data_IF_754264434812
#
_entry.id   IF_754264434812
#
_cell.length_a   1.000
_cell.length_b   1.000
_cell.length_c   1.000
_cell.angle_alpha   90.00
_cell.angle_beta   90.00
_cell.angle_gamma   90.00
#
_symmetry.space_group_name_H-M   'P 1'
#
loop_
_entity.id
_entity.type
_entity.pdbx_description
1 polymer ?
#
# COMPACT_ATOMS: atom_id res chain seq x y z
N UNK A 1 14.79 -11.67 -5.55
CA UNK A 1 13.42 -11.83 -5.17
C UNK A 1 11.91 -11.35 -6.10
N UNK A 2 10.74 -12.25 -6.38
CA UNK A 2 9.71 -11.87 -7.17
C UNK A 2 8.48 -11.47 -5.80
N UNK A 3 8.88 -10.50 -5.44
CA UNK A 3 7.91 -9.54 -4.35
C UNK A 3 6.35 -9.88 -4.79
N UNK A 4 5.97 -9.59 -5.83
CA UNK A 4 4.70 -10.09 -6.67
C UNK A 4 4.09 -11.20 -6.64
N UNK A 5 5.14 -12.26 -6.27
CA UNK A 5 4.78 -13.93 -6.43
C UNK A 5 4.54 -14.09 -4.56
N UNK A 6 5.63 -13.77 -4.41
CA UNK A 6 5.31 -14.07 -2.61
C UNK A 6 4.39 -12.94 -1.82
N UNK A 7 3.97 -11.94 -2.20
CA UNK A 7 2.63 -11.21 -1.47
C UNK A 7 1.27 -12.12 -2.56
N UNK A 8 1.07 -12.65 -3.56
CA UNK A 8 -0.02 -13.55 -3.77
C UNK A 8 0.01 -14.66 -2.94
N UNK A 9 0.96 -15.19 -3.10
CA UNK A 9 0.96 -16.53 -2.19
C UNK A 9 0.81 -16.56 -0.49
N UNK A 10 1.76 -15.36 0.00
CA UNK A 10 1.02 -15.06 1.47
C UNK A 10 -0.08 -13.78 1.87
N UNK A 11 -0.43 -13.80 1.20
CA UNK A 11 -1.94 -12.68 1.21
C UNK A 11 -3.28 -13.64 1.98
N UNK A 12 -4.03 -13.01 2.87
CA UNK A 12 -5.11 -13.24 3.45
C UNK A 12 -6.00 -13.00 1.71
N UNK A 13 -6.81 -14.84 1.76
CA UNK A 13 -7.65 -13.67 0.36
C UNK A 13 -8.85 -12.94 0.56
N UNK A 14 -9.51 -13.23 1.72
CA UNK A 14 -10.92 -12.40 2.18
C UNK A 14 -9.91 -10.44 2.17
N UNK A 15 -9.11 -10.61 2.55
CA UNK A 15 -8.24 -9.26 2.39
C UNK A 15 -7.16 -8.84 0.60
N UNK A 16 -7.69 -9.62 -0.49
CA UNK A 16 -6.84 -9.62 -1.83
C UNK A 16 -6.90 -8.35 -1.76
N UNK A 17 -8.44 -7.70 -2.21
CA UNK A 17 -8.40 -6.19 -2.48
C UNK A 17 -7.61 -5.14 -1.52
N UNK A 18 -7.63 -5.60 -0.83
CA UNK A 18 -6.77 -4.29 -0.02
C UNK A 18 -5.32 -4.07 0.18
N UNK A 19 -4.67 -5.32 0.07
CA UNK A 19 -3.00 -5.21 -0.74
C UNK A 19 -2.66 -4.42 -1.45
N UNK A 20 -1.89 -3.95 -2.06
CA UNK A 20 -0.76 -3.10 -2.82
C UNK A 20 -0.74 -3.82 -4.35
N UNK A 21 -1.22 -3.27 -5.16
CA UNK A 21 -1.04 -3.78 -6.38
C UNK A 21 0.00 -3.55 -7.04
N UNK A 22 1.02 -4.33 -6.96
CA UNK A 22 2.37 -4.24 -6.97
C UNK A 22 2.88 -4.50 -8.51
N UNK A 23 1.83 -5.17 -9.53
CA UNK A 23 2.02 -5.40 -11.06
C UNK A 23 1.78 -4.24 -11.14
N UNK A 24 0.62 -3.36 -10.92
CA UNK A 24 0.19 -2.07 -11.72
C UNK A 24 0.96 -1.30 -11.78
N UNK A 25 1.54 -1.11 -10.18
CA UNK A 25 2.61 -0.16 -9.91
C UNK A 25 3.96 -0.38 -10.78
N UNK A 26 4.51 -1.75 -10.99
CA UNK A 26 5.61 -2.15 -11.90
C UNK A 26 5.05 -1.54 -13.01
N UNK A 27 3.96 -1.84 -13.48
CA UNK A 27 3.45 -1.52 -15.14
C UNK A 27 3.78 0.13 -15.55
N UNK A 28 2.97 1.01 -14.62
CA UNK A 28 3.63 2.75 -14.58
C UNK A 28 4.77 2.80 -14.51
N UNK A 29 5.70 2.30 -13.34
CA UNK A 29 6.89 2.62 -13.40
C UNK A 29 7.76 2.76 -14.78
N UNK A 30 7.36 1.48 -15.27
CA UNK A 30 8.13 1.18 -16.48
C UNK A 30 7.46 1.93 -17.98
N UNK A 31 6.60 2.33 -17.85
CA UNK A 31 5.86 3.40 -18.49
C UNK A 31 6.75 4.87 -18.52
N UNK A 32 6.61 5.14 -17.47
CA UNK A 32 7.63 5.96 -16.86
C UNK A 32 9.52 6.07 -17.69
N UNK A 33 9.84 5.11 -17.41
CA UNK A 33 11.33 4.43 -17.91
C UNK A 33 11.10 4.45 -19.16
N UNK A 34 10.16 4.17 -19.74
CA UNK A 34 10.33 3.86 -21.49
C UNK A 34 10.25 5.28 -21.95
N UNK A 35 9.79 6.87 -20.99
CA UNK A 35 9.13 7.71 -21.72
C UNK A 35 10.58 8.57 -21.80
N UNK A 36 11.04 8.29 -20.49
CA UNK A 36 12.37 8.52 -20.57
C UNK A 36 14.06 7.77 -21.16
N UNK A 37 13.71 7.03 -21.91
CA UNK A 37 14.92 6.37 -22.77
C UNK A 37 14.66 6.71 -24.25
N UNK A 38 12.96 6.99 -24.47
CA UNK A 38 12.86 7.62 -25.80
C UNK A 38 13.36 8.87 -26.17
N UNK A 39 13.33 9.67 -24.60
CA UNK A 39 13.58 11.13 -25.13
C UNK A 39 15.24 11.02 -24.81
N UNK A 40 16.17 11.13 -25.38
CA UNK A 40 17.56 11.33 -25.51
C UNK A 40 17.74 12.53 -24.92
N UNK A 41 17.70 12.54 -23.48
CA UNK A 41 18.62 13.43 -22.46
C UNK A 41 18.68 13.25 -21.35
N UNK A 42 19.75 13.02 -20.74
CA UNK A 42 20.13 13.24 -18.87
C UNK A 42 19.31 13.01 -18.24
N UNK A 43 19.83 11.19 -17.46
CA UNK A 43 19.34 10.56 -16.44
C UNK A 43 20.70 11.80 -15.34
N UNK A 44 20.32 13.07 -15.12
CA UNK A 44 20.74 13.52 -14.06
C UNK A 44 19.09 14.26 -13.50
N UNK A 45 19.16 14.53 -12.11
CA UNK A 45 17.43 15.13 -11.52
C UNK A 45 16.69 14.24 -11.18
N UNK A 46 16.34 13.70 -10.23
CA UNK A 46 15.44 13.44 -9.47
C UNK A 46 15.27 14.99 -8.85
N UNK A 47 14.01 15.30 -8.56
CA UNK A 47 13.67 16.68 -8.02
C UNK A 47 13.63 16.81 -7.09
N UNK A 48 14.02 17.29 -6.07
CA UNK A 48 14.32 17.22 -4.64
C UNK A 48 13.70 18.87 -4.88
N UNK A 49 13.55 19.56 -5.11
CA UNK A 49 13.30 20.84 -5.58
C UNK A 49 11.93 21.20 -6.58
N UNK A 50 10.89 21.72 -6.44
CA UNK A 50 9.85 22.06 -7.45
C UNK A 50 9.99 23.18 -7.40
N UNK A 51 11.03 24.19 -8.60
CA UNK A 51 11.34 24.87 -9.30
C UNK A 51 11.30 25.12 -10.57
N UNK A 52 10.13 24.97 -11.27
CA UNK A 52 9.76 25.69 -12.63
C UNK A 52 10.40 26.62 -13.05
N UNK A 53 11.41 26.76 -13.65
CA UNK A 53 11.83 27.41 -14.80
C UNK A 53 11.80 27.24 -16.35
N UNK A 54 11.18 27.39 -17.08
CA UNK A 54 10.84 26.66 -18.69
C UNK A 54 11.77 27.11 -19.68
N UNK A 55 12.51 27.06 -19.95
CA UNK A 55 13.65 27.50 -21.14
C UNK A 55 12.83 27.61 -22.36
N UNK A 56 12.61 28.40 -22.88
CA UNK A 56 11.88 28.74 -24.46
C UNK A 56 12.78 28.20 -24.94
N UNK A 57 13.57 27.32 -25.19
CA UNK A 57 14.38 27.17 -26.43
C UNK A 57 14.67 25.50 -26.74
N UNK A 58 13.60 24.06 -26.84
CA UNK A 58 13.97 23.04 -26.81
C UNK A 58 12.64 23.00 -28.50
N UNK A 59 13.27 22.38 -29.41
CA UNK A 59 12.52 21.70 -30.41
C UNK A 59 10.89 21.31 -29.51
N UNK A 60 10.11 21.24 -30.39
CA UNK A 60 8.65 20.91 -30.32
C UNK A 60 8.64 19.32 -29.51
N UNK A 61 9.40 18.73 -30.33
CA UNK A 61 9.48 16.99 -30.15
C UNK A 61 9.94 17.05 -28.62
N UNK A 62 11.03 17.75 -28.21
CA UNK A 62 11.64 17.49 -26.55
C UNK A 62 10.60 18.20 -25.64
N UNK A 63 10.17 19.13 -26.09
CA UNK A 63 8.90 19.86 -25.07
C UNK A 63 8.02 18.65 -24.84
N UNK A 64 7.26 18.06 -26.07
CA UNK A 64 6.45 17.12 -25.59
C UNK A 64 6.54 15.66 -25.07
N UNK A 65 8.22 15.66 -25.47
CA UNK A 65 8.69 14.52 -24.98
C UNK A 65 8.92 14.90 -23.44
N UNK A 66 8.89 15.96 -22.89
CA UNK A 66 9.47 16.63 -21.45
C UNK A 66 7.85 16.44 -21.00
N UNK A 67 6.92 16.85 -21.31
CA UNK A 67 5.47 16.89 -20.83
C UNK A 67 4.64 15.83 -20.86
N UNK A 68 5.30 14.84 -21.61
CA UNK A 68 4.65 13.49 -21.32
C UNK A 68 5.25 12.83 -20.63
N UNK A 69 6.71 12.81 -20.39
CA UNK A 69 7.16 12.15 -19.08
C UNK A 69 6.98 12.91 -17.59
N UNK A 70 6.48 13.89 -17.65
CA UNK A 70 5.90 14.64 -16.27
C UNK A 70 4.43 13.90 -15.78
N UNK A 71 3.52 14.29 -17.38
CA UNK A 71 2.43 13.30 -16.72
C UNK A 71 2.12 12.21 -16.73
N UNK A 72 3.41 11.15 -16.66
CA UNK A 72 3.45 9.97 -16.50
C UNK A 72 3.79 9.71 -14.97
N UNK A 73 4.77 10.71 -14.74
CA UNK A 73 5.56 10.48 -13.38
C UNK A 73 3.90 11.05 -12.41
N UNK A 74 3.46 12.05 -12.62
CA UNK A 74 2.40 11.99 -11.89
C UNK A 74 1.17 11.23 -11.76
N UNK A 75 1.24 10.87 -13.18
CA UNK A 75 -0.09 9.40 -12.82
C UNK A 75 0.62 8.33 -11.64
N UNK A 76 1.82 7.81 -11.92
CA UNK A 76 2.63 6.85 -11.33
C UNK A 76 2.28 7.25 -9.32
N UNK A 77 2.48 8.56 -9.10
CA UNK A 77 2.70 9.07 -7.81
C UNK A 77 0.81 9.18 -7.31
N UNK A 78 0.29 9.49 -8.22
CA UNK A 78 -1.08 9.75 -7.76
C UNK A 78 -1.63 8.47 -7.70
N UNK A 79 -1.18 6.87 -8.12
CA UNK A 79 -1.48 5.43 -8.16
C UNK A 79 -0.86 5.60 -7.14
N UNK A 80 0.57 5.56 -6.75
CA UNK A 80 1.07 5.06 -5.57
C UNK A 80 0.10 5.41 -4.13
N UNK A 81 0.22 6.75 -4.53
CA UNK A 81 -0.86 7.84 -3.32
C UNK A 81 -1.99 6.84 -3.20
N UNK A 82 -2.62 6.86 -4.08
CA UNK A 82 -4.08 5.84 -3.86
C UNK A 82 -3.82 4.38 -3.23
N UNK A 83 -2.75 3.84 -3.45
CA UNK A 83 -2.82 2.21 -3.01
C UNK A 83 -2.20 2.29 -1.25
N UNK A 84 -0.94 3.23 -0.87
CA UNK A 84 -1.11 3.70 0.19
C UNK A 84 -2.45 4.26 0.99
N UNK A 85 -3.21 5.10 0.80
CA UNK A 85 -4.09 5.66 1.28
C UNK A 85 -5.41 4.25 1.36
N UNK A 86 -5.21 3.25 0.46
CA UNK A 86 -6.40 2.43 0.42
C UNK A 86 -5.43 1.41 1.68
N UNK A 87 -4.39 0.89 2.05
CA UNK A 87 -4.01 0.30 2.64
C UNK A 87 -3.59 0.79 4.26
N UNK A 88 -4.10 2.53 4.34
CA UNK A 88 -4.14 3.24 5.77
C UNK A 88 -5.38 2.77 5.93
N UNK A 89 -6.70 3.04 5.18
CA UNK A 89 -7.62 2.76 5.45
C UNK A 89 -8.50 1.65 5.70
N UNK A 90 -7.63 0.38 5.26
CA UNK A 90 -8.06 -0.63 5.85
C UNK A 90 -7.51 -1.07 6.93
N UNK A 91 -6.39 -0.68 7.28
CA UNK A 91 -5.78 -0.97 8.40
C UNK A 91 -6.42 -0.19 9.72
N UNK A 92 -6.47 1.27 9.68
CA UNK A 92 -7.30 1.82 10.31
C UNK A 92 -8.88 1.73 10.61
N UNK A 93 -9.91 0.94 9.83
CA UNK A 93 -11.25 0.45 9.79
C UNK A 93 -10.80 -0.82 11.03
N UNK A 94 -10.03 -1.95 10.45
CA UNK A 94 -10.21 -2.85 11.18
C UNK A 94 -8.99 -2.77 12.67
N UNK A 95 -8.05 -2.17 12.77
CA UNK A 95 -7.95 -1.97 13.97
C UNK A 95 -8.75 -1.20 15.01
N UNK A 96 -10.12 -0.13 14.49
CA UNK A 96 -10.90 0.03 15.26
C UNK A 96 -12.08 -0.92 15.47
N UNK A 97 -12.15 -1.68 14.03
CA UNK A 97 -13.47 -2.92 14.81
C UNK A 97 -12.39 -3.77 15.55
N UNK A 98 -11.42 -4.05 15.96
CA UNK A 98 -10.50 -4.95 16.55
C UNK A 98 -10.75 -4.42 18.12
N UNK A 99 -10.27 -3.08 18.20
CA UNK A 99 -10.40 -2.35 19.36
C UNK A 99 -11.71 -2.27 20.11
N UNK A 100 -12.72 -2.08 19.84
CA UNK A 100 -14.43 -2.01 19.65
C UNK A 100 -14.92 -3.18 19.98
N UNK A 101 -14.35 -4.38 19.57
CA UNK A 101 -14.66 -5.84 19.86
C UNK A 101 -14.10 -6.12 21.17
N UNK A 102 -12.51 -6.04 21.75
CA UNK A 102 -11.78 -5.82 22.92
C UNK A 102 -12.73 -5.05 23.83
N UNK A 103 -13.06 -3.89 23.40
CA UNK A 103 -13.82 -3.67 25.09
C UNK A 103 -15.21 -3.81 25.39
N UNK A 104 -15.51 -4.79 24.20
CA UNK A 104 -16.37 -5.55 24.74
C UNK A 104 -16.60 -6.97 25.39
N UNK A 105 -15.63 -7.42 24.62
CA UNK A 105 -15.08 -8.41 25.23
C UNK A 105 -14.82 -8.13 27.00
N UNK A 106 -13.81 -7.23 26.82
CA UNK A 106 -13.44 -6.80 28.38
C UNK A 106 -14.91 -6.31 29.07
N UNK A 107 -15.68 -6.15 28.53
CA UNK A 107 -16.67 -5.09 29.22
C UNK A 107 -17.63 -6.78 30.26
N UNK A 108 -17.85 -7.74 29.01
CA UNK A 108 -18.62 -9.11 29.01
C UNK A 108 -18.02 -10.32 29.90
N UNK A 109 -16.73 -9.85 29.67
CA UNK A 109 -15.66 -11.22 30.59
C UNK A 109 -15.64 -10.93 32.09
N UNK A 110 -15.81 -10.30 33.23
CA UNK A 110 -16.31 -11.32 34.80
C UNK A 110 -17.43 -11.56 33.98
N UNK A 111 -18.40 -11.93 33.45
CA UNK A 111 -19.70 -12.82 33.04
C UNK A 111 -19.38 -13.30 32.40
N UNK A 112 -18.45 -13.87 31.53
CA UNK A 112 -18.24 -14.78 30.85
C UNK A 112 -17.46 -16.06 31.33
N UNK A 113 -16.69 -15.33 32.18
CA UNK A 113 -15.85 -16.29 32.47
C UNK A 113 -16.39 -17.10 33.74
N UNK A 114 -17.34 -16.60 34.45
CA UNK A 114 -18.15 -17.16 35.42
C UNK A 114 -19.09 -18.42 34.78
N UNK A 115 -19.74 -18.16 33.38
CA UNK A 115 -20.73 -18.81 32.63
C UNK A 115 -20.32 -19.92 31.36
N UNK A 116 -18.96 -19.32 31.36
CA UNK A 116 -18.72 -19.75 30.11
C UNK A 116 -16.89 -20.04 30.03
N UNK A 117 -16.14 -19.88 30.59
CA UNK A 117 -14.68 -19.60 30.40
C UNK A 117 -14.21 -20.21 29.44
N UNK A 118 -14.65 -21.19 28.93
CA UNK A 118 -14.23 -21.42 27.26
C UNK A 118 -14.42 -20.64 26.57
N UNK A 119 -15.48 -20.14 25.98
CA UNK A 119 -16.26 -19.18 25.28
C UNK A 119 -15.36 -18.34 25.57
N UNK A 120 -15.11 -17.92 26.60
CA UNK A 120 -14.17 -16.49 26.56
C UNK A 120 -12.55 -16.61 26.03
N UNK A 121 -12.23 -18.01 26.58
CA UNK A 121 -10.90 -18.16 25.53
C UNK A 121 -10.86 -18.08 24.53
N UNK A 122 -11.99 -18.97 23.73
CA UNK A 122 -12.50 -18.95 22.50
C UNK A 122 -12.27 -17.56 21.55
N UNK A 123 -13.05 -16.80 22.00
CA UNK A 123 -13.25 -15.63 21.95
C UNK A 123 -11.95 -14.40 21.73
N UNK A 124 -11.22 -14.72 23.32
CA UNK A 124 -10.11 -14.03 23.38
C UNK A 124 -8.74 -14.69 22.30
N UNK A 125 -8.73 -15.81 21.82
CA UNK A 125 -8.22 -16.38 20.81
C UNK A 125 -8.58 -16.15 19.41
N UNK A 126 -9.60 -15.81 19.10
CA UNK A 126 -10.05 -15.39 17.73
C UNK A 126 -9.83 -14.04 17.65
N UNK A 127 -9.72 -12.91 18.32
CA UNK A 127 -9.31 -11.47 18.54
C UNK A 127 -8.11 -11.31 18.16
N UNK A 128 -7.27 -12.14 18.92
CA UNK A 128 -5.85 -12.59 18.79
C UNK A 128 -5.05 -12.83 17.36
N UNK A 129 -5.94 -13.82 17.26
CA UNK A 129 -5.75 -14.37 15.63
C UNK A 129 -5.82 -13.17 14.66
N UNK A 130 -7.13 -12.58 14.96
CA UNK A 130 -7.14 -11.55 13.83
C UNK A 130 -6.31 -10.36 13.97
N UNK A 131 -5.83 -10.11 15.30
CA UNK A 131 -4.38 -9.38 15.44
C UNK A 131 -3.61 -9.28 14.57
N UNK A 132 -3.12 -10.43 14.81
CA UNK A 132 -1.54 -11.09 13.94
C UNK A 132 -1.73 -11.18 12.41
N UNK A 133 -3.26 -11.51 11.92
CA UNK A 133 -3.43 -11.78 10.66
C UNK A 133 -3.21 -10.03 10.23
N UNK A 134 -3.85 -8.66 10.90
CA UNK A 134 -3.36 -7.68 10.55
C UNK A 134 -1.97 -6.98 11.03
N UNK A 135 -1.28 -7.72 11.78
CA UNK A 135 0.25 -7.39 11.48
C UNK A 135 0.64 -8.01 10.08
N UNK A 136 0.41 -9.33 9.76
CA UNK A 136 0.96 -9.88 8.88
C UNK A 136 0.37 -8.87 7.52
N UNK A 137 -0.82 -8.38 6.91
CA UNK A 137 -1.01 -7.62 6.29
C UNK A 137 -0.89 -6.02 6.20
N UNK A 138 0.19 -6.18 7.42
CA UNK A 138 0.63 -4.41 7.41
C UNK A 138 2.60 -4.63 6.81
N UNK A 139 3.05 -5.90 7.33
CA UNK A 139 4.20 -6.17 6.90
C UNK A 139 4.14 -6.63 5.38
N UNK A 140 3.27 -7.55 5.03
CA UNK A 140 3.34 -7.90 3.70
C UNK A 140 3.04 -6.67 2.57
N UNK A 141 2.95 -5.55 3.34
CA UNK A 141 2.40 -4.08 2.39
C UNK A 141 3.59 -3.05 2.72
N UNK A 142 4.42 -3.12 3.41
CA UNK A 142 5.83 -2.94 3.86
C UNK A 142 7.10 -3.41 3.36
N UNK A 143 6.73 -4.28 2.59
CA UNK A 143 8.02 -5.33 2.04
C UNK A 143 8.71 -5.35 3.03
N UNK A 144 9.11 -5.35 4.43
CA UNK A 144 9.86 -5.81 5.46
C UNK A 144 9.81 -7.61 5.45
N UNK A 145 10.54 -8.49 4.50
CA UNK A 145 10.94 -9.86 4.67
C UNK A 145 11.14 -9.56 6.05
N UNK A 146 10.42 -11.28 6.68
CA UNK A 146 11.01 -11.74 7.66
C UNK A 146 11.65 -12.52 7.66
#
# INVERSE_FOLDING_TARGET
MKFAHFLEENRRAEWAEHYVDYRLLKKRLKAVGASLDGGGAHMEHWPTSASLSVARGGSEASLAGLASASTQEEAFLVALQQQIARVAAFTERTSEALRASLRELRAGAPALARAAPAALRGEARRLGDEVLELERFIQLNQGSQV
#
